data_IF_167621712298
#
_entry.id   IF_167621712298
#
_cell.length_a   1.000
_cell.length_b   1.000
_cell.length_c   1.000
_cell.angle_alpha   90.00
_cell.angle_beta   90.00
_cell.angle_gamma   90.00
#
_symmetry.space_group_name_H-M   'P 1'
#
loop_
_entity.id
_entity.type
_entity.pdbx_description
1 polymer ?
#
# COMPACT_ATOMS: atom_id res chain seq x y z
N UNK A 1 -20.56 -0.48 -1.48
CA UNK A 1 -19.36 0.37 -1.93
C UNK A 1 -19.65 1.49 -1.81
N UNK A 2 -18.49 2.57 -1.65
CA UNK A 2 -18.80 4.17 -1.59
C UNK A 2 -18.57 4.30 -2.96
N UNK A 3 -19.27 5.54 -3.77
CA UNK A 3 -19.67 5.55 -5.19
C UNK A 3 -18.34 6.24 -5.56
N UNK A 4 -17.53 6.85 -4.41
CA UNK A 4 -16.18 7.38 -5.17
C UNK A 4 -14.96 6.75 -5.94
N UNK A 5 -15.28 5.13 -5.63
CA UNK A 5 -14.16 4.05 -6.05
C UNK A 5 -14.89 3.83 -7.67
N UNK A 6 -13.88 3.99 -8.45
CA UNK A 6 -14.19 3.69 -9.85
C UNK A 6 -14.61 4.84 -10.77
N UNK A 7 -14.58 5.85 -9.82
CA UNK A 7 -15.09 7.34 -10.98
C UNK A 7 -14.13 7.99 -11.31
N UNK A 8 -12.49 7.51 -11.40
CA UNK A 8 -11.75 7.98 -11.91
C UNK A 8 -11.02 9.74 -10.48
N UNK A 9 -11.49 9.62 -9.75
CA UNK A 9 -11.88 10.78 -8.85
C UNK A 9 -10.77 9.77 -7.61
N UNK A 10 -9.57 10.79 -7.32
CA UNK A 10 -9.19 10.66 -5.90
C UNK A 10 -9.28 11.12 -4.47
N UNK A 11 -9.45 10.77 -3.70
CA UNK A 11 -9.99 11.41 -2.32
C UNK A 11 -8.65 11.54 -1.58
N UNK A 12 -8.18 12.63 -1.42
CA UNK A 12 -7.60 13.58 -0.68
C UNK A 12 -7.41 13.82 0.43
N UNK A 13 -8.37 14.11 0.92
CA UNK A 13 -9.14 15.18 2.05
C UNK A 13 -9.96 13.95 2.78
N UNK A 14 -9.92 14.15 4.33
CA UNK A 14 -10.55 13.43 4.96
C UNK A 14 -12.43 13.36 5.06
N UNK A 15 -13.31 12.16 4.25
CA UNK A 15 -14.36 12.32 3.76
C UNK A 15 -15.51 12.12 5.19
N UNK A 16 -15.01 11.87 6.69
CA UNK A 16 -15.57 11.51 7.46
C UNK A 16 -15.00 11.96 8.66
N UNK A 17 -15.51 11.87 10.09
CA UNK A 17 -14.46 12.25 11.35
C UNK A 17 -14.88 10.74 12.23
N UNK A 18 -14.05 10.30 12.88
CA UNK A 18 -13.67 9.47 13.54
C UNK A 18 -14.81 9.05 14.31
N UNK A 19 -15.86 9.54 14.26
CA UNK A 19 -17.44 9.57 14.96
C UNK A 19 -18.72 9.36 13.81
N UNK A 20 -18.12 8.67 12.84
CA UNK A 20 -18.84 8.05 11.34
C UNK A 20 -19.86 9.43 10.81
N UNK A 21 -19.30 11.45 11.00
CA UNK A 21 -20.39 12.17 10.39
C UNK A 21 -19.15 12.64 9.58
N UNK A 22 -20.16 12.95 8.30
CA UNK A 22 -19.51 13.29 7.12
C UNK A 22 -18.76 14.98 7.51
N UNK A 23 -17.70 15.08 7.03
CA UNK A 23 -16.82 16.68 7.18
C UNK A 23 -17.66 17.17 6.01
N UNK A 24 -17.62 18.43 6.20
CA UNK A 24 -18.82 19.63 5.24
C UNK A 24 -17.54 20.60 4.61
N UNK A 25 -16.12 19.91 4.24
CA UNK A 25 -14.90 20.77 4.12
C UNK A 25 -15.29 21.40 2.50
N UNK A 26 -15.75 22.77 1.61
CA UNK A 26 -15.91 22.83 0.67
C UNK A 26 -14.58 21.93 -0.26
N UNK A 27 -13.56 21.86 0.22
CA UNK A 27 -12.47 20.83 -0.39
C UNK A 27 -13.16 19.55 -0.48
N UNK A 28 -13.49 19.06 0.45
CA UNK A 28 -13.72 17.58 0.56
C UNK A 28 -15.29 17.29 -0.22
N UNK A 29 -15.66 18.69 -0.24
CA UNK A 29 -17.08 18.38 -0.88
C UNK A 29 -17.33 18.44 -2.52
N UNK A 30 -15.87 19.47 -2.84
CA UNK A 30 -15.47 19.49 -4.28
C UNK A 30 -14.94 17.87 -5.06
N UNK A 31 -14.48 17.05 -4.24
CA UNK A 31 -13.55 15.89 -4.29
C UNK A 31 -14.65 14.78 -4.16
N UNK A 32 -15.78 15.27 -3.08
CA UNK A 32 -16.96 14.14 -3.06
C UNK A 32 -18.07 14.32 -3.54
N UNK A 33 -18.16 15.44 -4.23
CA UNK A 33 -19.11 15.91 -5.60
C UNK A 33 -19.21 14.93 -7.20
N UNK A 34 -20.00 13.73 -7.12
CA UNK A 34 -19.85 13.33 -8.32
C UNK A 34 -20.83 14.46 -8.88
N UNK A 35 -20.38 15.05 -10.59
CA UNK A 35 -21.61 15.83 -11.36
C UNK A 35 -22.69 14.93 -11.33
N UNK A 36 -23.94 14.75 -10.61
CA UNK A 36 -24.98 14.53 -10.41
C UNK A 36 -25.66 15.25 -9.92
N UNK A 37 -25.91 16.29 -10.32
CA UNK A 37 -27.31 16.78 -9.23
C UNK A 37 -28.75 15.65 -8.71
N UNK A 38 -28.79 15.39 -7.79
CA UNK A 38 -29.57 15.06 -6.92
C UNK A 38 -30.10 15.43 -5.51
N UNK A 39 -30.56 16.51 -5.13
CA UNK A 39 -31.06 16.96 -3.63
C UNK A 39 -31.40 15.94 -3.05
N UNK A 40 -30.23 15.39 -1.48
CA UNK A 40 -31.07 14.64 -0.53
C UNK A 40 -29.61 15.15 0.37
N UNK A 41 -29.15 16.36 1.48
CA UNK A 41 -28.79 16.07 2.44
C UNK A 41 -29.17 14.96 3.45
N UNK A 42 -29.29 13.82 3.27
CA UNK A 42 -29.56 13.25 4.56
C UNK A 42 -28.11 13.63 5.39
N UNK A 43 -28.38 13.95 6.81
CA UNK A 43 -27.04 13.42 7.84
C UNK A 43 -27.86 12.04 8.30
N UNK A 44 -27.35 10.97 7.19
CA UNK A 44 -27.21 9.59 7.73
C UNK A 44 -25.98 9.55 8.35
N UNK A 45 -25.63 9.50 10.02
CA UNK A 45 -24.59 9.02 10.81
C UNK A 45 -24.49 7.68 10.18
N UNK A 46 -23.37 7.32 9.87
CA UNK A 46 -22.57 5.93 9.77
C UNK A 46 -22.74 4.96 10.69
N UNK A 47 -23.19 3.64 11.03
CA UNK A 47 -23.25 3.33 12.17
C UNK A 47 -22.05 2.05 12.16
N UNK A 48 -22.16 1.26 10.54
CA UNK A 48 -21.22 0.37 10.35
C UNK A 48 -19.61 0.64 11.13
N UNK A 49 -19.33 0.55 11.84
CA UNK A 49 -17.38 0.48 12.00
C UNK A 49 -16.84 0.16 11.18
N UNK A 50 -16.86 -1.00 10.71
CA UNK A 50 -15.90 -1.43 9.75
C UNK A 50 -15.77 -0.22 8.13
N UNK A 51 -17.31 0.23 7.62
CA UNK A 51 -17.37 1.32 6.53
C UNK A 51 -16.66 3.02 7.63
N UNK A 52 -17.38 3.06 8.29
CA UNK A 52 -16.23 4.40 9.25
C UNK A 52 -14.36 3.82 8.82
N UNK A 53 -13.81 2.76 9.35
CA UNK A 53 -12.45 2.59 9.41
C UNK A 53 -11.62 2.40 7.97
N UNK A 54 -12.61 1.87 7.28
CA UNK A 54 -12.25 1.89 5.70
C UNK A 54 -11.84 2.98 5.46
N UNK A 55 -13.44 4.05 5.34
CA UNK A 55 -13.32 5.28 4.70
C UNK A 55 -12.47 6.21 5.02
N UNK A 56 -12.04 6.25 6.74
CA UNK A 56 -10.74 7.13 7.30
C UNK A 56 -9.48 6.27 6.44
N UNK A 57 -8.97 5.35 5.60
CA UNK A 57 -8.24 4.70 5.36
C UNK A 57 -7.74 5.62 3.71
N UNK A 58 -8.85 6.07 2.79
CA UNK A 58 -8.91 5.96 1.58
C UNK A 58 -8.17 7.68 1.58
N UNK A 59 -8.41 8.40 2.35
CA UNK A 59 -7.55 9.73 1.98
C UNK A 59 -6.12 9.77 2.27
N UNK A 60 -5.37 8.43 3.48
CA UNK A 60 -3.89 7.95 3.39
C UNK A 60 -4.15 7.26 2.04
N UNK A 61 -4.67 6.76 1.38
CA UNK A 61 -4.44 6.09 0.31
C UNK A 61 -3.77 7.07 -0.88
N UNK A 62 -5.23 7.92 -0.83
CA UNK A 62 -5.06 8.99 -1.78
C UNK A 62 -3.64 10.16 -1.55
N UNK A 63 -3.45 10.09 -0.33
CA UNK A 63 -2.04 11.08 -0.77
C UNK A 63 -0.56 9.95 -0.81
N UNK A 64 -0.95 8.92 -0.50
CA UNK A 64 0.11 8.21 -1.00
C UNK A 64 0.30 7.78 -2.36
N UNK A 65 -0.73 7.62 -3.25
CA UNK A 65 -1.04 7.56 -4.51
C UNK A 65 -0.38 8.75 -5.13
N UNK A 66 -0.83 9.65 -4.90
CA UNK A 66 0.03 11.08 -5.36
C UNK A 66 1.44 10.98 -4.87
N UNK A 67 1.95 10.49 -4.14
CA UNK A 67 3.58 9.92 -3.05
C UNK A 67 4.47 9.19 -4.47
N UNK A 68 3.28 8.19 -4.77
CA UNK A 68 3.86 6.69 -5.73
C UNK A 68 4.64 7.24 -7.21
N UNK A 69 5.85 6.84 -7.42
CA UNK A 69 6.86 7.22 -8.66
C UNK A 69 6.09 8.22 -9.29
N UNK A 70 6.39 9.36 -8.48
CA UNK A 70 5.94 11.28 -9.00
C UNK A 70 6.84 11.14 -10.65
N UNK A 71 7.91 10.54 -10.37
CA UNK A 71 8.84 10.79 -11.67
C UNK A 71 8.95 9.66 -12.99
N UNK A 72 7.59 8.80 -13.17
CA UNK A 72 7.31 8.15 -14.05
C UNK A 72 6.48 8.86 -14.71
N UNK A 73 6.25 9.21 -15.81
CA UNK A 73 5.14 10.10 -17.06
C UNK A 73 3.98 8.99 -17.18
N UNK A 74 3.95 7.56 -16.73
CA UNK A 74 2.80 7.10 -16.49
C UNK A 74 1.90 7.56 -16.07
N UNK A 75 2.20 8.26 -14.57
CA UNK A 75 1.77 8.79 -13.71
C UNK A 75 1.53 10.28 -14.14
N UNK A 76 1.42 10.87 -14.81
CA UNK A 76 1.00 11.94 -15.47
C UNK A 76 0.19 12.18 -15.80
N UNK A 77 -0.82 11.02 -16.47
CA UNK A 77 -2.18 10.76 -16.76
C UNK A 77 -3.27 10.25 -15.56
N UNK A 78 -4.13 11.51 -15.02
CA UNK A 78 -4.59 11.10 -13.56
C UNK A 78 -5.18 10.04 -13.77
N UNK A 79 -5.96 9.71 -14.80
CA UNK A 79 -6.42 7.86 -14.93
C UNK A 79 -5.61 6.86 -14.54
N UNK A 80 -4.40 6.83 -14.76
CA UNK A 80 -3.60 6.27 -13.82
C UNK A 80 -3.82 5.83 -12.17
N UNK A 81 -3.56 7.45 -11.84
CA UNK A 81 -3.55 7.75 -10.63
C UNK A 81 -5.04 6.96 -10.03
N UNK A 82 -6.07 7.33 -11.00
CA UNK A 82 -7.02 6.65 -10.40
C UNK A 82 -7.33 5.52 -9.83
N UNK A 83 -6.77 4.79 -11.13
CA UNK A 83 -6.49 3.10 -11.22
C UNK A 83 -5.77 2.69 -9.91
N UNK A 84 -4.78 3.22 -9.73
CA UNK A 84 -3.25 2.84 -8.73
C UNK A 84 -4.74 3.11 -7.52
N UNK A 85 -5.37 4.27 -7.20
CA UNK A 85 -6.11 4.50 -5.96
C UNK A 85 -7.46 3.55 -5.76
N UNK A 86 -8.28 3.54 -6.67
CA UNK A 86 -8.99 2.52 -6.96
C UNK A 86 -8.69 0.80 -6.56
N UNK A 87 -8.18 0.32 -6.99
CA UNK A 87 -7.25 -1.17 -7.23
C UNK A 87 -7.06 -0.86 -4.85
N UNK A 88 -6.09 -0.21 -4.50
CA UNK A 88 -6.09 0.00 -3.18
C UNK A 88 -7.32 0.08 -2.27
N UNK A 89 -8.12 1.08 -2.68
CA UNK A 89 -9.41 1.15 -1.90
C UNK A 89 -9.86 0.09 -2.27
N UNK A 90 -10.31 -0.97 -2.99
CA UNK A 90 -11.11 -2.15 -2.88
C UNK A 90 -10.55 -3.33 -2.37
N UNK A 91 -8.90 -2.98 -2.03
CA UNK A 91 -8.12 -4.42 -1.20
C UNK A 91 -8.39 -4.01 -0.10
N UNK A 92 -8.33 -2.99 0.42
CA UNK A 92 -8.66 -2.52 1.96
C UNK A 92 -9.91 -3.06 2.08
N UNK A 93 -11.09 -2.75 1.21
CA UNK A 93 -11.98 -3.17 1.59
C UNK A 93 -12.25 -5.15 1.56
N UNK A 94 -11.62 -5.81 0.92
CA UNK A 94 -11.41 -6.98 0.90
C UNK A 94 -11.10 -7.73 2.04
N UNK A 95 -9.61 -6.96 2.38
CA UNK A 95 -8.16 -7.99 3.28
C UNK A 95 -8.86 -6.76 4.38
N UNK A 96 -9.57 -7.17 5.16
CA UNK A 96 -9.67 -6.28 6.48
C UNK A 96 -9.12 -6.87 7.25
N UNK A 97 -7.81 -7.94 7.22
CA UNK A 97 -7.26 -8.21 9.14
C UNK A 97 -5.35 -7.32 8.42
N UNK A 98 -5.09 -7.00 7.03
CA UNK A 98 -4.24 -6.29 6.36
C UNK A 98 -4.53 -5.37 6.51
N UNK A 99 -5.83 -4.53 5.87
CA UNK A 99 -5.89 -3.57 5.61
C UNK A 99 -4.92 -2.66 4.36
N UNK A 100 -4.92 -0.98 4.32
CA UNK A 100 -4.07 -0.79 3.57
C UNK A 100 -3.08 -0.19 4.73
N UNK A 101 -1.95 -0.71 4.37
CA UNK A 101 -0.11 -0.09 4.67
C UNK A 101 0.23 0.76 4.29
N UNK A 102 1.22 1.93 4.97
CA UNK A 102 2.12 2.61 4.14
C UNK A 102 3.30 1.90 3.31
N UNK A 103 3.63 2.10 2.15
CA UNK A 103 4.20 1.14 0.99
C UNK A 103 3.07 0.24 0.42
N UNK A 104 2.32 -0.01 0.29
CA UNK A 104 1.71 -0.83 -0.66
C UNK A 104 1.27 -0.16 -1.90
N UNK A 105 0.82 0.91 -1.72
CA UNK A 105 0.94 2.10 -3.25
C UNK A 105 2.53 1.60 -4.07
N UNK A 106 3.43 1.13 -3.24
CA UNK A 106 4.80 1.06 -4.18
C UNK A 106 4.56 -0.30 -4.54
N UNK A 107 4.07 -1.06 -4.17
CA UNK A 107 4.06 -2.24 -4.64
C UNK A 107 3.08 -2.74 -5.37
N UNK A 108 1.74 -2.13 -5.76
CA UNK A 108 0.95 -2.06 -6.41
C UNK A 108 1.08 -1.35 -7.87
N UNK A 109 1.82 -0.23 -8.03
CA UNK A 109 2.57 0.35 -8.76
C UNK A 109 3.05 -0.45 -10.18
N UNK A 110 3.66 -1.05 -10.05
CA UNK A 110 4.76 -2.16 -10.92
C UNK A 110 3.22 -3.16 -11.58
N UNK A 111 2.33 -3.37 -10.71
CA UNK A 111 0.75 -4.40 -11.35
C UNK A 111 0.08 -2.95 -12.17
N UNK A 112 -0.15 -2.18 -12.12
CA UNK A 112 -0.73 -1.05 -13.09
C UNK A 112 -0.02 -0.73 -14.21
N UNK A 113 1.25 -0.57 -14.17
CA UNK A 113 1.79 -0.06 -15.46
C UNK A 113 2.51 -1.56 -16.22
N UNK A 114 2.21 -2.29 -15.52
CA UNK A 114 2.36 -3.52 -16.64
C UNK A 114 1.28 -4.61 -16.93
N UNK A 115 -0.12 -4.31 -16.54
CA UNK A 115 -1.31 -4.67 -16.61
C UNK A 115 -2.10 -3.72 -17.33
N UNK A 116 -2.43 -3.57 -18.43
CA UNK A 116 -3.58 -3.21 -19.10
C UNK A 116 -4.77 -2.76 -18.21
N UNK A 117 -5.55 -4.03 -18.15
CA UNK A 117 -6.77 -4.07 -17.13
C UNK A 117 -6.57 -4.60 -15.90
N UNK A 118 -7.90 -3.20 -15.40
CA UNK A 118 -7.62 -2.98 -13.81
C UNK A 118 -7.88 -4.29 -12.78
N UNK A 119 -8.71 -4.93 -13.27
CA UNK A 119 -9.26 -5.93 -12.65
C UNK A 119 -8.39 -7.32 -12.72
N UNK A 120 -7.29 -7.30 -13.87
CA UNK A 120 -6.02 -8.20 -13.92
C UNK A 120 -5.21 -7.76 -12.63
N UNK A 121 -4.76 -6.43 -12.97
CA UNK A 121 -3.54 -5.39 -11.58
C UNK A 121 -4.28 -5.68 -10.38
N UNK A 122 -5.75 -5.80 -10.23
CA UNK A 122 -6.04 -6.25 -8.97
C UNK A 122 -5.85 -7.18 -8.21
N UNK A 123 -6.20 -8.76 -9.18
CA UNK A 123 -5.97 -10.07 -8.94
C UNK A 123 -4.46 -10.30 -8.55
N UNK A 124 -3.55 -9.70 -9.39
CA UNK A 124 -2.39 -9.86 -9.49
C UNK A 124 -1.85 -9.16 -7.85
N UNK A 125 -2.05 -8.11 -7.43
CA UNK A 125 -1.68 -7.14 -6.35
C UNK A 125 -1.98 -7.87 -5.00
N UNK A 126 -2.97 -8.24 -5.37
CA UNK A 126 -4.20 -9.05 -4.10
C UNK A 126 -3.15 -10.91 -4.02
N UNK A 127 -2.49 -11.29 -4.98
CA UNK A 127 -1.85 -12.61 -4.98
C UNK A 127 -0.48 -11.82 -4.03
N UNK A 128 0.47 -10.75 -4.75
CA UNK A 128 1.49 -10.63 -4.28
C UNK A 128 1.19 -10.23 -2.77
N UNK A 129 0.36 -9.47 -2.43
CA UNK A 129 -0.17 -8.75 -0.87
C UNK A 129 -0.15 -10.75 -0.33
N UNK A 130 -1.31 -11.70 -0.61
CA UNK A 130 -1.48 -12.53 0.07
C UNK A 130 0.20 -13.29 0.61
N UNK A 131 1.47 -12.81 -0.40
CA UNK A 131 2.54 -14.01 0.27
C UNK A 131 2.97 -12.63 1.37
N UNK A 132 3.18 -11.46 1.25
CA UNK A 132 3.69 -9.77 1.94
C UNK A 132 2.59 -9.54 2.94
N UNK A 133 1.62 -10.52 3.46
CA UNK A 133 1.11 -10.04 4.45
C UNK A 133 1.65 -10.47 5.99
N UNK A 134 2.59 -11.30 5.79
CA UNK A 134 3.40 -11.39 7.35
C UNK A 134 4.40 -10.32 7.01
N UNK A 135 4.67 -9.07 6.11
CA UNK A 135 5.41 -8.17 6.30
C UNK A 135 4.94 -6.97 6.86
N UNK A 136 3.38 -7.45 6.79
CA UNK A 136 2.74 -6.27 7.02
C UNK A 136 2.05 -6.10 8.61
N UNK A 137 1.85 -7.66 8.90
CA UNK A 137 0.99 -7.76 10.22
C UNK A 137 1.88 -7.12 11.58
N UNK A 138 1.43 -6.68 11.81
CA UNK A 138 1.77 -5.76 13.05
C UNK A 138 0.87 -6.63 14.51
N UNK A 139 1.73 -7.06 15.02
CA UNK A 139 0.88 -8.05 15.60
C UNK A 139 1.81 -6.80 17.58
N UNK A 140 0.89 -6.78 18.52
CA UNK A 140 1.32 -6.39 19.87
C UNK A 140 2.97 -5.89 20.12
N UNK A 141 3.44 -6.91 19.42
CA UNK A 141 4.80 -7.32 20.23
C UNK A 141 6.03 -7.23 18.63
N UNK A 142 5.73 -7.07 17.73
CA UNK A 142 6.87 -6.73 16.68
C UNK A 142 5.94 -6.93 15.14
N UNK A 143 6.68 -6.46 14.30
CA UNK A 143 6.37 -6.02 12.70
C UNK A 143 7.25 -7.39 12.21
N UNK A 144 6.64 -8.26 11.15
CA UNK A 144 6.62 -9.69 10.75
C UNK A 144 7.76 -9.82 9.67
N UNK A 145 8.52 -8.17 9.53
CA UNK A 145 9.62 -7.76 9.22
C UNK A 145 10.64 -8.30 10.02
N UNK A 146 11.07 -8.06 11.44
CA UNK A 146 11.90 -7.86 12.19
C UNK A 146 12.51 -9.09 12.14
N UNK A 147 11.61 -10.43 12.11
CA UNK A 147 12.18 -11.75 12.08
C UNK A 147 13.02 -11.58 11.00
N UNK A 148 13.06 -11.31 9.51
CA UNK A 148 13.72 -11.13 8.48
C UNK A 148 15.08 -10.10 8.77
N UNK A 149 14.58 -9.01 9.32
CA UNK A 149 16.36 -8.75 9.61
C UNK A 149 16.56 -9.33 10.59
N UNK A 150 16.23 -9.99 11.30
CA UNK A 150 17.35 -11.16 12.47
C UNK A 150 17.90 -12.43 11.83
N UNK A 151 17.35 -12.31 11.14
CA UNK A 151 17.98 -13.21 9.97
C UNK A 151 18.81 -12.93 8.96
N UNK A 152 18.59 -11.75 8.27
CA UNK A 152 19.97 -10.79 7.55
C UNK A 152 21.14 -10.72 8.53
N UNK A 153 20.42 -10.02 9.47
CA UNK A 153 21.60 -10.12 10.80
C UNK A 153 22.70 -11.11 11.10
N UNK A 154 21.67 -12.49 11.61
CA UNK A 154 22.96 -13.99 11.40
C UNK A 154 23.32 -14.16 10.25
N UNK A 155 23.01 -14.03 9.08
CA UNK A 155 23.05 -14.24 7.53
C UNK A 155 24.75 -13.84 7.55
N UNK A 156 24.85 -12.41 8.02
CA UNK A 156 26.17 -11.70 7.86
C UNK A 156 27.20 -11.05 8.55
N UNK A 157 26.66 -12.04 9.82
CA UNK A 157 27.67 -12.02 10.77
C UNK A 157 28.09 -13.75 10.77
N UNK A 158 27.76 -14.26 9.70
CA UNK A 158 28.84 -15.63 8.90
C UNK A 158 29.25 -15.10 7.84
N UNK A 159 28.35 -14.27 6.81
CA UNK A 159 29.32 -14.35 5.58
C UNK A 159 30.82 -12.72 5.76
N UNK A 160 30.14 -12.25 6.64
CA UNK A 160 31.27 -10.87 6.80
C UNK A 160 31.19 -10.51 8.50
N UNK A 161 32.05 -11.32 9.10
CA UNK A 161 31.41 -10.71 10.72
C UNK A 161 32.16 -9.32 11.03
N UNK A 162 33.35 -9.05 10.10
CA UNK A 162 33.63 -7.78 9.95
C UNK A 162 32.55 -6.57 9.55
N UNK A 163 31.58 -6.84 9.13
CA UNK A 163 30.74 -5.92 8.53
C UNK A 163 29.76 -5.87 9.49
N UNK A 164 29.91 -7.03 9.89
CA UNK A 164 28.78 -7.08 11.32
C UNK A 164 29.10 -6.37 12.43
N UNK A 165 29.82 -6.75 13.10
CA UNK A 165 30.58 -6.20 14.00
C UNK A 165 30.83 -4.75 14.06
N UNK A 166 31.10 -4.08 12.69
CA UNK A 166 30.94 -2.93 12.77
C UNK A 166 30.21 -1.85 12.54
N UNK A 167 28.63 -2.23 11.97
CA UNK A 167 27.08 -1.98 12.50
C UNK A 167 26.79 -1.96 13.57
N UNK A 168 27.04 -3.27 14.54
CA UNK A 168 26.69 -3.26 15.91
C UNK A 168 27.29 -2.45 16.80
N UNK A 169 28.64 -2.19 16.40
CA UNK A 169 29.19 -0.74 17.09
C UNK A 169 28.72 0.78 16.91
N UNK A 170 28.09 0.73 16.01
CA UNK A 170 27.17 1.82 15.08
C UNK A 170 25.90 1.79 15.73
N UNK A 171 25.51 0.78 16.47
CA UNK A 171 24.34 0.65 17.32
C UNK A 171 22.94 0.53 16.20
N UNK A 172 23.62 -0.37 14.74
CA UNK A 172 22.81 -0.77 13.55
C UNK A 172 22.92 -2.02 13.92
N UNK A 173 23.10 -3.19 14.94
CA UNK A 173 23.05 -4.44 15.02
C UNK A 173 21.56 -5.37 14.79
N UNK A 174 20.59 -4.48 14.48
CA UNK A 174 19.34 -4.50 14.77
C UNK A 174 18.74 -4.61 12.94
N UNK A 175 19.77 -3.94 11.58
CA UNK A 175 19.72 -3.59 10.67
C UNK A 175 18.38 -2.97 10.31
N UNK A 176 18.16 -2.25 11.10
CA UNK A 176 16.72 -1.52 11.37
C UNK A 176 16.76 -0.59 9.98
N UNK A 177 17.70 -0.03 9.16
CA UNK A 177 17.87 0.68 7.84
C UNK A 177 17.33 0.30 6.59
N UNK A 178 17.38 -1.65 7.19
CA UNK A 178 16.71 -2.66 6.02
C UNK A 178 15.63 -2.41 6.03
N UNK A 179 14.28 -2.28 7.05
CA UNK A 179 13.36 -2.92 7.21
C UNK A 179 12.22 -2.47 5.84
N UNK A 180 12.91 -1.00 5.74
CA UNK A 180 11.67 -0.76 4.29
C UNK A 180 12.31 -1.47 3.43
N UNK A 181 13.39 -1.84 3.14
CA UNK A 181 14.08 -3.01 2.03
C UNK A 181 12.94 -4.12 2.07
N UNK A 182 12.90 -4.98 2.92
CA UNK A 182 11.82 -5.97 3.46
C UNK A 182 10.49 -5.78 2.96
N UNK A 183 10.14 -4.60 3.95
CA UNK A 183 8.40 -4.30 3.50
C UNK A 183 7.75 -4.08 2.12
N UNK A 184 8.73 -3.52 1.42
CA UNK A 184 8.35 -3.31 0.28
C UNK A 184 9.16 -4.36 -1.23
N UNK A 185 9.51 -5.20 -0.69
CA UNK A 185 10.47 -5.90 -1.29
C UNK A 185 11.26 -5.36 -2.55
N UNK A 186 12.22 -4.31 -1.83
CA UNK A 186 12.86 -3.54 -2.40
C UNK A 186 12.96 -2.59 -4.01
N UNK A 187 11.61 -2.63 -3.91
CA UNK A 187 10.90 -1.24 -4.92
C UNK A 187 11.47 0.26 -4.85
N UNK A 188 11.79 0.68 -3.87
CA UNK A 188 12.34 1.81 -3.34
C UNK A 188 13.66 2.11 -3.58
N UNK A 189 14.65 1.19 -3.37
CA UNK A 189 15.89 0.62 -3.24
C UNK A 189 16.83 0.36 -4.89
N UNK A 190 15.79 -0.27 -5.88
CA UNK A 190 15.85 -0.79 -6.82
C UNK A 190 15.59 0.04 -8.18
N UNK A 191 16.21 -0.28 -9.61
CA UNK A 191 15.35 0.30 -10.33
C UNK A 191 13.65 0.12 -10.84
N UNK A 192 13.00 0.27 -11.21
CA UNK A 192 11.96 -0.29 -11.90
C UNK A 192 12.07 -1.69 -12.24
N UNK A 193 13.30 -1.98 -13.68
CA UNK A 193 13.04 -2.85 -13.97
C UNK A 193 14.09 -3.87 -13.04
N UNK A 194 14.62 -3.87 -12.08
CA UNK A 194 15.51 -4.67 -11.37
C UNK A 194 14.05 -5.03 -10.04
N UNK A 195 14.01 -4.35 -9.60
CA UNK A 195 12.83 -4.77 -8.75
C UNK A 195 12.29 -6.00 -9.47
N UNK A 196 11.40 -5.83 -10.74
CA UNK A 196 10.22 -6.65 -11.38
C UNK A 196 11.34 -8.06 -11.36
N UNK A 197 12.74 -7.59 -11.72
CA UNK A 197 13.31 -9.27 -11.91
C UNK A 197 13.49 -10.12 -10.72
N UNK A 198 13.71 -9.40 -9.79
CA UNK A 198 14.17 -9.56 -8.58
C UNK A 198 12.46 -10.02 -7.80
N UNK A 199 11.41 -9.67 -8.37
CA UNK A 199 10.32 -10.21 -7.76
C UNK A 199 10.12 -11.61 -8.69
N UNK A 200 10.46 -11.38 -10.05
CA UNK A 200 10.52 -13.04 -10.69
C UNK A 200 10.84 -14.30 -10.60
N UNK A 201 12.16 -13.31 -9.98
CA UNK A 201 12.73 -14.51 -9.32
C UNK A 201 11.93 -15.41 -8.13
N UNK A 202 11.82 -14.38 -6.82
CA UNK A 202 10.89 -14.71 -6.36
C UNK A 202 9.66 -15.44 -6.31
N UNK A 203 8.80 -15.03 -7.13
CA UNK A 203 7.99 -15.90 -7.63
C UNK A 203 8.02 -17.49 -8.44
N UNK A 204 9.34 -17.48 -9.19
CA UNK A 204 9.33 -18.62 -9.42
C UNK A 204 10.16 -19.47 -8.59
N UNK A 205 10.99 -19.35 -7.58
CA UNK A 205 11.38 -19.94 -6.48
C UNK A 205 10.07 -20.53 -5.62
N UNK A 206 8.80 -20.06 -5.48
CA UNK A 206 8.12 -20.08 -4.88
C UNK A 206 7.07 -20.81 -5.61
N UNK A 207 7.28 -20.78 -7.22
CA UNK A 207 5.99 -21.55 -7.97
C UNK A 207 6.45 -22.96 -8.28
N UNK A 208 7.94 -23.12 -7.94
CA UNK A 208 8.32 -24.61 -7.79
C UNK A 208 8.53 -25.45 -6.60
N UNK A 209 7.91 -24.90 -5.81
CA UNK A 209 8.07 -25.45 -4.36
C UNK A 209 6.28 -25.66 -3.82
N UNK A 210 5.80 -26.88 -4.17
CA UNK A 210 4.38 -27.36 -3.25
C UNK A 210 4.07 -27.16 -2.03
#
# INVERSE_FOLDING_TARGET
MDPHVGSGKIITAPIITEDGVPINDPLVLLEATSSSSSSSSANHRLTDKHTIEWKLTLHQIGLDVLRTDRSMLFYEKKENLSKLWDILAVYAWIDKEVGYCQGMSDLCSPMIVLLNDEADAFWCFERLMRRLRGNFRCTQQSVGVENQLQHLASIIQVLDPKLHDHLERLGGGDYLFAFRMFMVLFRRELSFGDSLYLWEIFSFIFLVTP
#
